data_IF_133137545691
#
_entry.id   IF_133137545691
#
_cell.length_a   1.000
_cell.length_b   1.000
_cell.length_c   1.000
_cell.angle_alpha   90.00
_cell.angle_beta   90.00
_cell.angle_gamma   90.00
#
_symmetry.space_group_name_H-M   'P 1'
#
loop_
_entity.id
_entity.type
_entity.pdbx_description
1 polymer ?
#
# COMPACT_ATOMS: atom_id res chain seq x y z
N UNK A 1 7.28 12.41 4.36
CA UNK A 1 6.24 12.02 4.02
C UNK A 1 5.09 11.03 4.51
N UNK A 2 4.33 10.67 5.11
CA UNK A 2 3.68 9.82 5.90
C UNK A 2 2.15 9.66 5.00
N UNK A 3 2.14 8.65 4.09
CA UNK A 3 0.88 8.28 3.17
C UNK A 3 0.05 7.62 3.96
N UNK A 4 -1.17 7.87 5.03
CA UNK A 4 -2.14 6.73 5.51
C UNK A 4 -3.20 6.35 4.88
N UNK A 5 -3.66 5.04 5.16
CA UNK A 5 -4.54 4.77 4.55
C UNK A 5 -6.12 5.44 4.72
N UNK A 6 -6.71 5.90 4.88
CA UNK A 6 -8.25 6.56 5.05
C UNK A 6 -8.73 5.08 5.45
N UNK A 7 -9.15 4.60 6.88
CA UNK A 7 -9.94 3.84 7.31
C UNK A 7 -11.43 3.46 7.08
N UNK A 8 -12.03 3.80 6.37
CA UNK A 8 -13.43 3.79 5.36
C UNK A 8 -13.27 3.45 3.99
N UNK A 9 -12.18 3.55 3.39
CA UNK A 9 -11.44 3.08 2.25
C UNK A 9 -11.14 1.47 2.22
N UNK A 10 -12.18 0.95 1.63
CA UNK A 10 -11.92 -0.78 1.73
C UNK A 10 -11.46 -1.75 0.37
N UNK A 11 -10.23 -1.81 0.00
CA UNK A 11 -9.95 -2.66 -0.97
C UNK A 11 -8.99 -1.88 -1.54
N UNK A 12 -7.98 -1.16 -1.39
CA UNK A 12 -7.27 -0.38 -2.27
C UNK A 12 -5.61 -0.71 -1.95
N UNK A 13 -4.79 -1.41 -2.43
CA UNK A 13 -3.19 -2.22 -2.41
C UNK A 13 -2.75 -1.00 -3.36
N UNK A 14 -1.86 0.13 -2.39
CA UNK A 14 -0.87 0.89 -2.59
C UNK A 14 0.30 0.47 -3.07
N UNK A 15 0.73 0.09 -4.23
CA UNK A 15 2.16 -0.41 -4.01
C UNK A 15 3.04 0.70 -4.01
N UNK A 16 4.37 0.78 -3.13
CA UNK A 16 5.16 1.65 -3.25
C UNK A 16 5.96 2.04 -4.72
N UNK A 17 5.63 3.65 -5.37
CA UNK A 17 6.35 3.71 -5.98
C UNK A 17 7.68 4.71 -5.93
N UNK A 18 8.38 4.85 -6.93
CA UNK A 18 9.70 5.62 -6.14
C UNK A 18 9.17 7.11 -6.50
N UNK A 19 9.55 7.90 -5.44
CA UNK A 19 9.02 9.46 -5.44
C UNK A 19 10.52 9.90 -5.24
N UNK A 20 10.12 11.48 -5.71
CA UNK A 20 11.50 12.35 -5.09
C UNK A 20 11.65 12.73 -3.64
N UNK A 21 10.53 12.85 -2.99
CA UNK A 21 10.52 12.86 -1.45
C UNK A 21 10.84 11.54 -0.95
N UNK A 22 11.45 11.47 0.11
CA UNK A 22 11.57 10.56 1.03
C UNK A 22 9.68 10.56 1.76
N UNK A 23 9.05 9.08 1.21
CA UNK A 23 7.65 8.86 2.37
C UNK A 23 7.39 7.51 2.42
N UNK A 24 6.85 7.38 2.91
CA UNK A 24 6.24 5.80 3.82
C UNK A 24 4.72 5.61 3.21
N UNK A 25 4.25 4.59 2.67
CA UNK A 25 3.08 4.60 2.39
C UNK A 25 2.50 3.36 3.54
N UNK A 26 1.48 3.28 4.44
CA UNK A 26 0.62 2.87 5.50
C UNK A 26 -0.75 2.03 4.95
N UNK A 27 -0.12 0.56 4.15
CA UNK A 27 -1.53 0.53 3.43
C UNK A 27 -2.79 0.02 4.32
N UNK A 28 -2.38 -0.57 5.25
CA UNK A 28 -3.49 -1.10 6.42
C UNK A 28 -4.07 0.09 7.44
N UNK A 29 -5.57 0.21 7.14
CA UNK A 29 -6.35 1.01 7.70
C UNK A 29 -5.53 1.21 9.09
N UNK A 30 -6.03 -0.02 9.44
CA UNK A 30 -5.57 -0.21 11.10
C UNK A 30 -4.37 0.07 11.29
N UNK A 31 -3.26 0.54 11.04
CA UNK A 31 -1.88 0.03 11.49
C UNK A 31 -1.95 1.97 11.10
N UNK A 32 -2.55 3.07 10.17
CA UNK A 32 -2.69 4.07 9.83
C UNK A 32 -3.58 4.47 11.06
N UNK A 33 -4.60 4.36 11.81
CA UNK A 33 -5.21 4.56 13.19
C UNK A 33 -4.40 4.21 14.06
N UNK A 34 -3.30 3.33 14.39
CA UNK A 34 -2.60 3.39 15.30
C UNK A 34 -1.50 4.57 15.42
N UNK A 35 -1.10 4.72 14.44
CA UNK A 35 0.33 6.28 13.85
C UNK A 35 -0.63 7.30 14.16
N UNK A 36 -1.85 7.52 13.72
CA UNK A 36 -2.72 8.98 14.18
C UNK A 36 -3.18 8.78 15.32
N UNK A 37 -3.33 7.61 16.86
CA UNK A 37 -3.50 7.70 17.75
C UNK A 37 -1.94 7.87 18.65
N UNK A 38 -1.00 7.42 18.01
CA UNK A 38 0.24 7.91 18.46
C UNK A 38 0.42 9.15 18.94
N UNK A 39 0.14 9.82 17.78
CA UNK A 39 0.57 11.25 17.67
C UNK A 39 -0.37 12.39 18.40
N UNK A 40 -1.76 11.50 18.35
CA UNK A 40 -2.77 12.51 19.16
C UNK A 40 -2.24 12.30 20.33
N UNK A 41 -2.14 11.49 21.24
CA UNK A 41 -1.78 11.15 22.57
C UNK A 41 -0.22 11.85 22.92
N UNK A 42 0.60 11.90 22.04
CA UNK A 42 2.25 12.37 21.89
C UNK A 42 1.31 14.20 22.36
N UNK A 43 0.41 14.56 21.91
CA UNK A 43 0.47 16.29 21.59
C UNK A 43 -0.06 16.75 22.99
N UNK A 44 0.65 18.08 23.61
CA UNK A 44 0.57 18.58 25.19
C UNK A 44 -0.14 19.55 24.15
N UNK A 45 -1.20 20.05 25.00
CA UNK A 45 -2.62 21.17 24.40
C UNK A 45 -2.88 22.31 25.50
N UNK A 46 -2.47 23.44 25.79
CA UNK A 46 -2.77 24.03 26.73
C UNK A 46 -4.12 23.82 27.23
N UNK A 47 -4.39 24.21 28.53
CA UNK A 47 -5.43 23.65 29.17
C UNK A 47 -6.54 24.86 28.26
N UNK A 48 -6.40 26.32 28.69
CA UNK A 48 -6.99 27.14 28.08
C UNK A 48 -7.59 27.40 26.80
N UNK A 49 -6.59 27.96 26.16
CA UNK A 49 -6.29 27.74 24.72
C UNK A 49 -7.04 26.75 23.94
N UNK A 50 -6.60 25.70 24.05
CA UNK A 50 -6.64 24.45 23.58
C UNK A 50 -5.39 24.40 22.50
N UNK A 51 -4.86 25.13 22.61
CA UNK A 51 -3.30 25.02 21.23
C UNK A 51 -2.58 24.47 21.42
N UNK A 52 -2.39 23.90 20.49
CA UNK A 52 -0.65 22.63 20.52
C UNK A 52 0.30 23.17 20.98
N UNK A 53 0.78 23.07 22.29
CA UNK A 53 2.06 23.95 22.78
C UNK A 53 3.36 22.88 22.46
N UNK A 54 3.30 22.05 22.58
CA UNK A 54 4.33 20.54 22.20
C UNK A 54 4.02 19.36 21.29
N UNK A 55 4.79 19.09 20.74
CA UNK A 55 4.68 17.63 19.81
C UNK A 55 5.89 16.58 20.24
N UNK A 56 5.27 15.49 21.24
CA UNK A 56 6.16 14.86 21.62
C UNK A 56 6.40 13.44 21.02
N UNK A 57 5.45 12.83 19.48
CA UNK A 57 6.12 12.30 19.08
C UNK A 57 6.89 12.28 18.00
N UNK A 58 7.78 11.46 18.22
CA UNK A 58 8.96 10.94 17.40
C UNK A 58 8.88 9.46 16.48
N UNK A 59 9.37 9.49 15.70
CA UNK A 59 8.88 8.16 14.50
C UNK A 59 10.51 8.48 13.74
N UNK A 60 10.64 7.14 13.23
CA UNK A 60 11.96 6.97 12.50
C UNK A 60 11.69 5.58 11.51
N UNK A 61 12.13 6.14 10.36
CA UNK A 61 12.24 4.90 9.45
C UNK A 61 13.35 4.00 9.46
N UNK A 62 13.06 3.18 10.30
CA UNK A 62 14.45 2.52 10.31
C UNK A 62 15.09 1.56 9.15
N UNK A 63 13.80 0.64 8.74
CA UNK A 63 14.57 -0.42 7.22
C UNK A 63 13.69 -0.05 6.03
N UNK A 64 13.46 -0.77 5.23
CA UNK A 64 13.03 -0.24 3.65
C UNK A 64 12.45 -1.67 3.51
N UNK A 65 12.09 -2.24 2.36
CA UNK A 65 11.77 -3.39 1.83
C UNK A 65 12.46 -4.39 2.49
N UNK A 66 11.94 -5.43 3.23
CA UNK A 66 12.59 -6.61 3.72
C UNK A 66 12.00 -7.66 2.77
N UNK A 67 12.81 -8.76 2.01
CA UNK A 67 11.93 -9.78 1.80
C UNK A 67 11.12 -10.81 2.07
N UNK A 68 9.99 -10.85 1.96
CA UNK A 68 8.72 -11.87 2.91
C UNK A 68 8.51 -12.56 2.10
N UNK A 69 8.98 -13.67 2.37
CA UNK A 69 8.51 -15.02 2.14
C UNK A 69 7.44 -15.60 2.90
N UNK A 70 6.21 -15.47 2.51
CA UNK A 70 5.05 -15.91 3.23
C UNK A 70 4.64 -17.00 2.71
N UNK A 71 3.59 -18.13 3.50
CA UNK A 71 3.73 -19.55 2.97
C UNK A 71 1.95 -19.42 2.75
N UNK A 72 1.44 -18.32 2.15
CA UNK A 72 -0.08 -17.75 1.60
C UNK A 72 -0.18 -17.98 -0.03
N UNK A 73 -0.90 -18.84 -0.44
CA UNK A 73 -1.09 -18.20 -1.85
C UNK A 73 -0.55 -17.20 -3.01
N UNK A 74 -0.21 -17.09 -3.86
CA UNK A 74 0.25 -16.26 -4.93
C UNK A 74 -0.88 -15.03 -4.96
N UNK A 75 -1.05 -14.05 -4.67
CA UNK A 75 -1.91 -13.55 -5.21
C UNK A 75 -1.80 -12.80 -6.70
N UNK A 76 -2.81 -12.42 -7.56
CA UNK A 76 -2.73 -12.10 -9.02
C UNK A 76 -2.45 -10.09 -8.93
N UNK A 77 -1.35 -9.77 -9.12
CA UNK A 77 -1.89 -8.38 -9.18
C UNK A 77 -2.24 -7.77 -10.04
N UNK A 78 -3.14 -6.63 -9.59
CA UNK A 78 -4.43 -5.67 -10.22
C UNK A 78 -3.78 -5.45 -11.45
N UNK A 79 -2.58 -5.08 -11.84
CA UNK A 79 -2.00 -4.61 -13.38
C UNK A 79 -1.66 -5.88 -14.22
N UNK A 80 -1.88 -7.00 -13.26
CA UNK A 80 -2.07 -8.64 -14.29
C UNK A 80 -2.58 -8.35 -15.64
N UNK A 81 -2.89 -8.39 -16.64
CA UNK A 81 -3.02 -8.64 -18.32
C UNK A 81 -4.44 -9.66 -18.16
N UNK A 82 -5.41 -9.46 -18.39
CA UNK A 82 -6.61 -10.35 -18.52
C UNK A 82 -6.54 -10.96 -19.64
N UNK A 83 -6.43 -12.17 -19.77
CA UNK A 83 -7.56 -12.50 -21.63
C UNK A 83 -8.65 -12.26 -21.53
N UNK A 84 -9.62 -12.61 -22.57
CA UNK A 84 -8.94 -13.13 -23.36
C UNK A 84 -8.39 -12.88 -24.69
N UNK A 85 -7.22 -13.38 -25.15
CA UNK A 85 -6.28 -12.67 -26.16
C UNK A 85 -6.98 -11.37 -27.05
N UNK A 86 -5.75 -10.95 -26.73
CA UNK A 86 -6.23 -9.00 -27.74
C UNK A 86 -5.87 -8.87 -29.09
N UNK A 87 -5.49 -10.03 -29.60
CA UNK A 87 -5.69 -9.99 -31.03
C UNK A 87 -7.07 -10.21 -31.54
N UNK A 88 -7.72 -10.65 -31.39
CA UNK A 88 -8.74 -10.58 -31.67
C UNK A 88 -9.99 -9.96 -30.60
N UNK A 89 -9.97 -8.79 -31.52
CA UNK A 89 -10.15 -7.21 -31.24
C UNK A 89 -12.25 -7.35 -31.56
N UNK A 90 -12.58 -9.31 -31.51
CA UNK A 90 -13.62 -9.59 -31.81
C UNK A 90 -14.13 -9.76 -30.38
N UNK A 91 -15.39 -9.36 -30.25
CA UNK A 91 -16.93 -10.04 -29.40
C UNK A 91 -16.70 -11.30 -29.44
N UNK A 92 -16.00 -11.95 -30.42
CA UNK A 92 -16.24 -13.88 -30.32
C UNK A 92 -15.58 -14.26 -29.60
N UNK A 93 -16.12 -15.49 -29.16
CA UNK A 93 -15.58 -16.47 -28.09
C UNK A 93 -14.10 -16.49 -28.42
N UNK A 94 -12.72 -16.41 -27.82
CA UNK A 94 -11.45 -16.39 -28.24
C UNK A 94 -10.81 -17.93 -28.30
N UNK A 95 -10.66 -18.21 -29.40
CA UNK A 95 -9.64 -20.00 -29.63
C UNK A 95 -8.95 -20.13 -28.66
N UNK A 96 -8.01 -19.09 -28.25
CA UNK A 96 -6.47 -19.55 -27.50
C UNK A 96 -7.16 -18.99 -25.89
N UNK A 97 -7.33 -19.63 -24.81
CA UNK A 97 -7.17 -19.21 -24.00
C UNK A 97 -5.64 -18.19 -23.36
N UNK A 98 -5.91 -17.34 -22.67
CA UNK A 98 -4.93 -16.11 -21.96
C UNK A 98 -4.94 -16.05 -20.82
N UNK A 99 -4.02 -15.75 -19.16
CA UNK A 99 -2.77 -16.25 -19.51
C UNK A 99 -2.73 -17.46 -19.41
N UNK A 100 -1.21 -18.18 -19.86
CA UNK A 100 -1.16 -19.92 -19.99
C UNK A 100 0.09 -19.96 -18.47
N UNK A 101 0.28 -19.05 -18.09
CA UNK A 101 1.21 -19.51 -16.77
C UNK A 101 1.18 -18.17 -15.37
N UNK A 102 0.86 -18.66 -13.99
CA UNK A 102 1.55 -17.55 -13.16
C UNK A 102 2.66 -17.70 -12.48
N UNK A 103 3.64 -16.42 -12.50
CA UNK A 103 4.96 -16.56 -11.80
C UNK A 103 4.73 -14.92 -11.09
N UNK A 104 6.25 -15.05 -10.29
CA UNK A 104 6.49 -14.15 -9.41
C UNK A 104 6.48 -12.68 -10.13
N UNK A 105 6.16 -11.64 -10.35
CA UNK A 105 6.52 -10.42 -11.31
C UNK A 105 6.72 -8.91 -10.31
N UNK A 106 6.01 -9.10 -9.13
CA UNK A 106 5.99 -7.68 -8.24
C UNK A 106 7.18 -7.85 -7.54
N UNK A 107 7.90 -6.58 -7.45
CA UNK A 107 9.05 -6.27 -6.40
C UNK A 107 10.22 -7.08 -6.72
N UNK A 108 10.71 -7.73 -8.01
CA UNK A 108 11.34 -9.05 -8.36
C UNK A 108 12.95 -7.38 -8.51
N UNK A 109 13.54 -7.96 -7.37
CA UNK A 109 14.94 -7.21 -7.48
C UNK A 109 15.82 -8.21 -8.82
N UNK A 110 16.48 -7.35 -9.90
CA UNK A 110 16.69 -8.29 -10.84
C UNK A 110 18.03 -7.11 -11.84
#
# INVERSE_FOLDING_TARGET
>A
IVFSMDPFIIGFQLNPVPMSLPGIIISSANDSKILLQYYNSSLERDPVSKKIVKFGAVACIAGGVEANFSNSAPKIMYYSARGPDPQDNSFQDADILKPNLVAPGNFIWA
#
